data_IF_306665625834
#
_entry.id   IF_306665625834
#
_cell.length_a   1.000
_cell.length_b   1.000
_cell.length_c   1.000
_cell.angle_alpha   90.00
_cell.angle_beta   90.00
_cell.angle_gamma   90.00
#
_symmetry.space_group_name_H-M   'P 1'
#
loop_
_entity.id
_entity.type
_entity.pdbx_description
1 polymer ?
#
# COMPACT_ATOMS: atom_id res chain seq x y z
N UNK A 1 22.55 5.92 10.95
CA UNK A 1 22.34 4.73 10.84
C UNK A 1 23.47 3.50 10.64
N UNK A 2 23.30 2.33 11.28
CA UNK A 2 25.21 1.75 10.76
C UNK A 2 25.09 0.70 10.17
N UNK A 3 25.69 0.15 9.58
CA UNK A 3 26.49 -0.79 8.15
C UNK A 3 25.20 -1.64 8.30
N UNK A 4 25.20 -2.18 9.08
CA UNK A 4 24.18 -3.63 8.86
C UNK A 4 22.41 -3.23 8.74
N UNK A 5 22.25 -2.14 8.70
CA UNK A 5 20.98 -1.70 8.97
C UNK A 5 20.17 -1.42 7.09
N UNK A 6 20.89 -1.37 6.41
CA UNK A 6 20.61 -1.34 4.97
C UNK A 6 20.20 -2.26 4.37
N UNK A 7 19.19 -3.28 4.99
CA UNK A 7 18.44 -4.39 4.20
C UNK A 7 16.64 -3.40 3.96
N UNK A 8 16.46 -4.08 2.81
CA UNK A 8 15.31 -3.57 2.46
C UNK A 8 13.68 -3.98 3.42
N UNK A 9 14.08 -4.79 3.79
CA UNK A 9 13.12 -5.55 4.85
C UNK A 9 13.23 -4.35 6.57
N UNK A 10 14.45 -4.23 6.50
CA UNK A 10 14.45 -3.12 7.83
C UNK A 10 14.13 -2.25 7.80
N UNK A 11 14.81 -1.72 6.01
CA UNK A 11 14.23 -0.31 5.88
C UNK A 11 12.85 0.34 5.65
N UNK A 12 12.23 -0.39 4.96
CA UNK A 12 10.84 -0.66 4.68
C UNK A 12 9.44 -1.46 5.98
N UNK A 13 10.16 -1.26 6.57
CA UNK A 13 9.54 -2.86 7.73
C UNK A 13 7.90 -2.24 7.94
N UNK A 14 7.64 -0.65 7.44
CA UNK A 14 6.32 -0.63 8.17
C UNK A 14 5.67 -1.10 6.95
N UNK A 15 5.91 -1.13 5.84
CA UNK A 15 5.39 -1.07 4.65
C UNK A 15 5.18 -2.80 4.32
N UNK A 16 6.77 -3.75 4.45
CA UNK A 16 6.59 -4.89 4.31
C UNK A 16 5.98 -5.81 5.03
N UNK A 17 5.86 -6.00 6.37
CA UNK A 17 5.26 -6.07 7.47
C UNK A 17 3.52 -6.16 7.43
N UNK A 18 2.96 -4.78 6.48
CA UNK A 18 1.95 -4.88 6.26
C UNK A 18 1.65 -5.73 4.81
N UNK A 19 2.14 -5.77 4.32
CA UNK A 19 2.27 -6.98 3.02
C UNK A 19 2.29 -8.23 3.53
N UNK A 20 3.28 -8.79 4.60
CA UNK A 20 3.15 -9.55 4.92
C UNK A 20 2.09 -10.26 5.54
N UNK A 21 1.55 -9.55 6.76
CA UNK A 21 0.01 -9.26 7.02
C UNK A 21 -1.35 -10.15 6.43
N UNK A 22 -1.29 -9.59 5.15
CA UNK A 22 -2.59 -9.19 3.96
C UNK A 22 -1.77 -10.76 3.03
N UNK A 23 -0.80 -11.28 3.20
CA UNK A 23 0.10 -12.39 2.22
C UNK A 23 0.40 -11.65 1.24
N UNK A 24 0.72 -10.20 0.92
CA UNK A 24 1.12 -10.29 -0.17
C UNK A 24 1.88 -9.97 -0.40
N UNK A 25 3.30 -9.92 -0.11
CA UNK A 25 4.34 -9.73 0.27
C UNK A 25 4.83 -10.05 -1.12
N UNK A 26 6.33 -10.23 -2.05
CA UNK A 26 6.47 -10.46 -2.69
C UNK A 26 7.38 -11.35 -2.96
N UNK A 27 8.25 -11.64 -1.61
CA UNK A 27 8.77 -12.93 -1.26
C UNK A 27 8.22 -14.17 -0.65
N UNK A 28 6.93 -13.86 -0.22
CA UNK A 28 6.23 -14.94 0.19
C UNK A 28 5.86 -16.02 -0.87
N UNK A 29 5.57 -17.13 -0.46
CA UNK A 29 5.92 -18.63 -1.23
C UNK A 29 4.25 -19.23 -1.86
N UNK A 30 3.93 -19.22 -2.96
CA UNK A 30 2.39 -19.44 -2.96
C UNK A 30 2.32 -21.00 -3.11
N UNK A 31 2.17 -21.61 -1.69
CA UNK A 31 1.86 -22.78 -1.36
C UNK A 31 0.21 -22.79 -0.90
N UNK A 32 -0.19 -24.20 -0.92
CA UNK A 32 -1.35 -24.32 -0.88
C UNK A 32 -2.34 -23.28 0.71
N UNK A 33 -1.70 -23.40 1.31
CA UNK A 33 -1.75 -22.70 3.27
C UNK A 33 -1.87 -20.94 2.78
N UNK A 34 -0.98 -20.41 1.77
CA UNK A 34 -1.78 -19.31 1.12
C UNK A 34 -2.46 -19.14 0.17
N UNK A 35 -2.59 -20.24 -0.36
CA UNK A 35 -3.95 -20.08 -1.36
C UNK A 35 -5.17 -19.62 -0.39
N UNK A 36 -5.25 -20.69 0.41
CA UNK A 36 -6.45 -20.62 1.30
C UNK A 36 -6.66 -19.67 1.94
N UNK A 37 -5.42 -18.64 3.00
CA UNK A 37 -5.71 -17.55 3.44
C UNK A 37 -5.92 -16.64 2.18
N UNK A 38 -5.58 -16.86 0.91
CA UNK A 38 -6.00 -15.80 0.25
C UNK A 38 -7.43 -15.64 -0.45
N UNK A 39 -7.98 -17.40 -0.51
CA UNK A 39 -9.29 -17.32 -0.74
C UNK A 39 -10.28 -16.75 0.23
N UNK A 40 -9.62 -16.74 1.64
CA UNK A 40 -10.73 -16.42 2.63
C UNK A 40 -10.77 -14.91 2.81
N UNK A 41 -9.40 -13.79 2.40
CA UNK A 41 -9.53 -13.00 2.20
C UNK A 41 -10.45 -12.24 1.35
N UNK A 42 -9.73 -13.27 0.38
CA UNK A 42 -10.96 -12.42 -1.15
C UNK A 42 -12.62 -12.32 -1.18
N UNK A 43 -12.85 -13.57 -0.44
CA UNK A 43 -14.47 -13.86 -0.09
C UNK A 43 -15.00 -13.29 1.06
N UNK A 44 -14.23 -12.72 1.83
CA UNK A 44 -14.66 -11.81 2.89
C UNK A 44 -14.85 -10.50 2.02
N UNK A 45 -14.10 -10.13 1.67
CA UNK A 45 -13.90 -8.40 0.29
C UNK A 45 -14.78 -8.62 -0.53
N UNK A 46 -15.45 -9.48 -1.14
CA UNK A 46 -16.12 -9.77 -2.21
C UNK A 46 -17.73 -9.80 -1.84
N UNK A 47 -17.74 -10.46 -0.53
CA UNK A 47 -19.05 -10.42 0.32
C UNK A 47 -19.58 -8.91 1.11
N UNK A 48 -18.51 -7.98 1.51
CA UNK A 48 -18.57 -6.95 1.73
C UNK A 48 -18.96 -5.70 0.59
N UNK A 49 -18.65 -6.11 -0.57
CA UNK A 49 -18.40 -5.10 -1.22
C UNK A 49 -19.87 -5.61 -1.95
N UNK A 50 -20.51 -7.19 -1.89
CA UNK A 50 -21.75 -6.82 -2.26
C UNK A 50 -23.33 -6.65 -1.42
N UNK A 51 -22.77 -6.99 -0.05
CA UNK A 51 -23.40 -5.94 1.09
C UNK A 51 -23.67 -4.57 0.89
N UNK A 52 -22.53 -4.14 0.68
CA UNK A 52 -22.80 -2.47 0.51
C UNK A 52 -23.31 -2.13 -1.09
N UNK A 53 -22.92 -2.50 -1.94
CA UNK A 53 -23.82 -2.29 -3.35
C UNK A 53 -25.53 -2.49 -2.88
N UNK A 54 -25.60 -3.71 -2.31
CA UNK A 54 -26.82 -3.97 -2.03
C UNK A 54 -27.82 -3.09 -0.92
N UNK A 55 -27.02 -2.51 0.09
CA UNK A 55 -27.19 -1.36 1.02
C UNK A 55 -27.72 0.08 0.17
N UNK A 56 -26.69 0.08 -1.09
CA UNK A 56 -26.87 1.24 -1.32
C UNK A 56 -28.19 1.49 -2.29
N UNK A 57 -28.00 0.29 -3.29
CA UNK A 57 -28.89 0.04 -4.38
C UNK A 57 -30.73 -0.19 -4.01
N UNK A 58 -30.68 -0.94 -2.45
CA UNK A 58 -32.28 -1.81 -2.21
C UNK A 58 -32.28 -0.74 -1.18
N UNK A 59 -31.97 0.04 -0.30
CA UNK A 59 -32.18 0.83 0.68
C UNK A 59 -31.70 2.41 0.90
N UNK A 60 -30.63 2.62 1.08
CA UNK A 60 -30.43 3.79 0.32
C UNK A 60 -30.84 5.30 -0.07
N UNK A 61 -30.47 4.64 -1.48
CA UNK A 61 -30.88 5.67 -2.53
C UNK A 61 -32.81 5.37 -2.40
N UNK A 62 -33.37 4.10 -1.85
CA UNK A 62 -35.01 4.42 -2.13
C UNK A 62 -35.50 4.57 -0.69
N UNK A 63 -34.37 5.53 0.15
CA UNK A 63 -35.31 5.56 1.57
C UNK A 63 -34.69 7.41 1.50
N UNK A 64 -34.17 7.95 0.61
CA UNK A 64 -33.46 9.10 0.28
C UNK A 64 -32.05 9.39 1.07
N UNK A 65 -31.27 8.28 1.69
CA UNK A 65 -30.36 8.44 2.39
C UNK A 65 -29.35 8.67 1.89
N UNK A 66 -29.05 9.69 0.70
CA UNK A 66 -27.66 9.64 0.00
C UNK A 66 -26.47 9.75 0.92
N UNK A 67 -26.48 10.21 2.15
CA UNK A 67 -25.07 10.74 2.94
C UNK A 67 -24.42 9.36 3.22
N UNK A 68 -25.79 8.38 3.65
CA UNK A 68 -25.16 6.68 3.59
C UNK A 68 -24.68 6.20 2.29
N UNK A 69 -25.58 6.24 1.38
CA UNK A 69 -25.05 5.88 0.21
C UNK A 69 -24.11 6.43 -0.74
N UNK A 70 -23.95 7.62 -0.18
CA UNK A 70 -22.05 8.24 -0.56
C UNK A 70 -21.13 7.71 0.50
N UNK A 71 -21.34 7.61 1.61
CA UNK A 71 -20.23 6.53 2.60
C UNK A 71 -19.84 5.15 1.98
N UNK A 72 -20.63 4.34 2.18
CA UNK A 72 -21.14 3.22 1.47
C UNK A 72 -20.18 3.09 0.00
N UNK A 73 -20.78 4.08 -0.91
CA UNK A 73 -20.60 4.20 -2.26
C UNK A 73 -18.32 4.13 -1.97
N UNK A 74 -18.06 4.99 -1.16
CA UNK A 74 -16.71 5.02 -1.10
C UNK A 74 -15.88 3.93 -0.53
N UNK A 75 -16.94 3.15 0.16
CA UNK A 75 -16.31 1.36 0.62
C UNK A 75 -16.13 0.61 -0.33
N UNK A 76 -16.97 0.81 -1.47
CA UNK A 76 -17.13 0.06 -2.43
C UNK A 76 -16.06 0.36 -3.81
N UNK A 77 -15.52 1.21 -3.61
CA UNK A 77 -14.52 1.79 -4.55
C UNK A 77 -13.28 1.31 -3.83
N UNK A 78 -13.21 2.06 -2.55
CA UNK A 78 -11.86 1.18 -1.52
C UNK A 78 -11.48 -0.72 -2.05
N UNK A 79 -12.89 -1.23 -2.12
CA UNK A 79 -13.25 -2.87 -2.55
C UNK A 79 -12.84 -3.46 -3.63
N UNK A 80 -13.14 -2.50 -4.50
CA UNK A 80 -12.67 -2.56 -6.15
C UNK A 80 -11.35 -2.60 -6.13
N UNK A 81 -10.71 -1.22 -5.84
CA UNK A 81 -8.95 -0.71 -5.72
C UNK A 81 -8.12 -1.58 -4.75
N UNK A 82 -8.70 -2.00 -3.95
CA UNK A 82 -7.76 -2.69 -2.87
C UNK A 82 -7.57 -4.04 -4.09
N UNK A 83 -8.67 -4.84 -4.16
CA UNK A 83 -8.63 -6.11 -5.29
C UNK A 83 -7.58 -6.01 -6.21
N UNK A 84 -7.64 -4.78 -7.41
CA UNK A 84 -6.89 -4.33 -8.25
C UNK A 84 -4.81 -4.36 -7.84
N UNK A 85 -5.11 -3.51 -6.58
CA UNK A 85 -3.61 -3.86 -5.83
C UNK A 85 -3.20 -4.92 -5.90
N UNK A 86 -3.91 -5.51 -4.77
CA UNK A 86 -3.86 -6.66 -4.72
C UNK A 86 -3.54 -7.98 -6.33
N UNK A 87 -3.91 -7.82 -7.09
CA UNK A 87 -4.01 -8.35 -8.30
C UNK A 87 -2.90 -8.04 -9.14
N UNK A 88 -2.48 -6.81 -8.83
CA UNK A 88 -0.78 -6.05 -9.59
C UNK A 88 -0.03 -7.11 -8.81
N UNK A 89 0.29 -6.93 -7.44
CA UNK A 89 1.05 -7.62 -6.86
C UNK A 89 1.69 -9.25 -6.65
N UNK A 90 0.22 -9.92 -7.11
CA UNK A 90 0.46 -11.01 -7.69
C UNK A 90 1.01 -11.10 -9.08
N UNK A 91 0.50 -10.55 -10.02
CA UNK A 91 0.59 -10.74 -11.33
C UNK A 91 2.12 -10.24 -12.33
N UNK A 92 3.09 -8.84 -10.93
CA UNK A 92 4.04 -8.43 -11.36
C UNK A 92 4.86 -9.15 -10.21
N UNK A 93 4.98 -10.07 -9.29
CA UNK A 93 5.55 -10.43 -8.20
C UNK A 93 6.77 -10.68 -8.09
N UNK A 94 7.20 -11.11 -9.42
CA UNK A 94 8.48 -11.47 -9.98
C UNK A 94 9.26 -10.51 -10.29
N UNK A 95 8.54 -9.46 -10.99
CA UNK A 95 9.55 -8.10 -11.15
C UNK A 95 9.57 -7.36 -9.84
N UNK A 96 8.39 -7.62 -9.27
CA UNK A 96 9.13 -6.55 -7.82
C UNK A 96 9.86 -7.31 -6.92
N UNK A 97 9.90 -8.35 -6.71
CA UNK A 97 11.36 -9.03 -6.17
C UNK A 97 12.66 -8.82 -6.87
N UNK A 98 12.35 -8.58 -8.12
CA UNK A 98 13.89 -8.62 -8.59
C UNK A 98 14.48 -6.75 -8.67
N UNK A 99 13.28 -6.10 -8.37
CA UNK A 99 13.62 -4.45 -8.47
C UNK A 99 14.23 -4.64 -6.73
N UNK A 100 13.16 -4.82 -5.67
CA UNK A 100 13.57 -5.53 -4.20
C UNK A 100 15.41 -5.92 -4.31
N UNK A 101 15.55 -6.68 -4.96
CA UNK A 101 17.39 -7.30 -4.71
C UNK A 101 17.86 -6.46 -5.38
N UNK A 102 17.74 -5.68 -6.53
CA UNK A 102 18.57 -4.86 -7.16
C UNK A 102 18.50 -3.77 -5.78
N UNK A 103 17.81 -3.28 -5.41
CA UNK A 103 18.08 -2.06 -4.04
C UNK A 103 18.76 -2.48 -3.30
N UNK A 104 18.59 -4.20 -2.69
CA UNK A 104 19.61 -4.53 -1.88
C UNK A 104 20.92 -4.46 -2.38
N UNK A 105 20.90 -4.76 -3.75
CA UNK A 105 22.53 -5.18 -4.04
C UNK A 105 23.61 -3.74 -4.36
N UNK A 106 22.28 -2.34 -4.61
CA UNK A 106 22.78 -1.09 -4.99
C UNK A 106 23.22 -0.53 -3.67
N UNK A 107 22.28 -0.96 -2.89
CA UNK A 107 22.96 -0.48 -1.33
C UNK A 107 24.26 -1.69 -0.51
N UNK A 108 24.37 -2.35 -1.11
CA UNK A 108 25.67 -3.45 -0.70
C UNK A 108 26.91 -2.53 -1.20
N UNK A 109 26.33 -2.50 -2.29
CA UNK A 109 27.89 -1.38 -3.30
C UNK A 109 28.28 0.02 -2.54
N UNK A 110 27.08 0.12 -2.16
CA UNK A 110 27.20 1.68 -1.42
C UNK A 110 28.40 1.78 -0.17
N UNK A 111 27.74 0.85 0.36
CA UNK A 111 28.82 0.57 1.76
C UNK A 111 29.99 0.37 1.47
N UNK A 112 30.46 -0.47 0.17
CA UNK A 112 32.27 -0.53 -0.03
C UNK A 112 32.64 0.63 -1.05
N UNK A 113 31.90 1.28 -1.43
CA UNK A 113 32.45 2.22 -1.98
C UNK A 113 33.14 3.98 -1.26
N UNK A 114 32.96 4.57 -1.69
CA UNK A 114 33.15 5.81 -0.57
C UNK A 114 31.82 6.39 0.90
N UNK A 115 31.89 7.16 1.31
CA UNK A 115 31.47 7.74 2.17
C UNK A 115 30.66 8.67 2.11
N UNK A 116 30.65 9.27 0.84
CA UNK A 116 29.98 10.29 0.15
C UNK A 116 28.32 9.74 -0.86
N UNK A 117 29.13 8.68 -1.45
CA UNK A 117 27.81 7.74 -2.34
C UNK A 117 26.92 6.78 -1.02
N UNK A 118 27.57 6.54 0.11
CA UNK A 118 26.87 5.83 1.17
C UNK A 118 25.79 7.04 1.60
N UNK A 119 26.19 8.64 1.97
CA UNK A 119 25.42 9.61 2.59
C UNK A 119 24.07 10.00 1.53
N UNK A 120 24.11 9.73 0.09
CA UNK A 120 23.48 10.31 -0.81
C UNK A 120 22.60 8.93 -0.64
N UNK A 121 22.91 7.36 -0.80
CA UNK A 121 22.04 6.22 -0.80
C UNK A 121 20.57 6.34 0.55
N UNK A 122 21.45 6.60 1.96
CA UNK A 122 21.04 6.81 3.16
C UNK A 122 20.23 8.23 3.23
N UNK A 123 20.57 8.87 2.59
CA UNK A 123 19.72 10.12 2.40
C UNK A 123 18.16 9.48 1.62
N UNK A 124 18.22 9.45 0.71
CA UNK A 124 16.89 9.07 -0.29
C UNK A 124 16.51 7.51 1.01
N UNK A 125 17.04 6.45 1.02
CA UNK A 125 16.15 5.87 1.97
C UNK A 125 15.82 6.31 3.21
N UNK A 126 16.22 7.28 3.99
CA UNK A 126 15.40 7.88 4.99
C UNK A 126 14.06 8.69 4.69
N UNK A 127 13.69 9.13 3.26
CA UNK A 127 12.63 10.07 2.52
C UNK A 127 12.23 8.92 2.77
N UNK A 128 11.97 7.73 2.20
CA UNK A 128 11.43 6.38 1.68
C UNK A 128 10.52 6.06 2.93
N UNK A 129 11.48 6.18 3.78
CA UNK A 129 11.20 5.35 5.14
C UNK A 129 10.15 6.77 5.99
N UNK A 130 10.15 7.81 5.58
CA UNK A 130 9.48 8.90 6.02
C UNK A 130 8.12 8.84 5.23
N UNK A 131 8.23 8.49 4.15
CA UNK A 131 6.58 8.12 2.74
C UNK A 131 6.17 6.76 3.74
N UNK A 132 7.25 5.76 4.44
CA UNK A 132 5.92 4.45 4.65
C UNK A 132 5.42 5.21 6.09
N UNK A 133 5.90 5.91 7.16
CA UNK A 133 5.31 6.68 8.13
C UNK A 133 3.95 7.48 7.48
N UNK A 134 4.18 8.23 6.66
CA UNK A 134 2.91 9.10 6.41
C UNK A 134 1.52 8.05 6.16
N UNK A 135 2.32 6.64 5.06
CA UNK A 135 1.07 5.55 4.46
C UNK A 135 0.24 5.49 5.87
N UNK A 136 1.57 4.77 6.57
CA UNK A 136 0.84 4.48 8.11
C UNK A 136 -0.36 5.30 8.88
N UNK A 137 0.60 6.48 8.93
CA UNK A 137 -0.82 7.41 9.45
C UNK A 137 -1.88 7.49 8.77
N UNK A 138 -1.65 7.90 7.64
CA UNK A 138 -3.04 7.94 6.68
C UNK A 138 -4.11 6.68 6.61
N UNK A 139 -3.44 5.50 6.49
CA UNK A 139 -3.57 4.26 5.79
C UNK A 139 -4.19 3.76 7.30
N UNK A 140 -3.87 3.96 8.25
CA UNK A 140 -4.18 2.74 9.62
C UNK A 140 -5.18 4.23 10.52
N UNK A 141 -4.93 5.70 9.98
CA UNK A 141 -5.94 6.77 10.92
C UNK A 141 -7.57 6.45 10.34
N UNK A 142 -7.28 6.56 8.67
CA UNK A 142 -8.47 6.54 8.38
C UNK A 142 -9.36 5.23 8.74
N UNK A 143 -8.81 3.95 8.87
CA UNK A 143 -9.36 2.78 9.14
C UNK A 143 -10.04 2.89 10.61
N UNK A 144 -8.86 3.20 11.73
CA UNK A 144 -9.33 3.31 13.11
C UNK A 144 -10.25 4.35 13.08
N UNK A 145 -10.88 5.27 12.59
CA UNK A 145 -12.09 6.21 12.82
C UNK A 145 -13.16 5.53 13.10
N UNK A 146 -13.08 4.05 12.35
CA UNK A 146 -14.42 3.51 12.12
C UNK A 146 -14.77 2.70 13.18
N UNK A 147 -13.53 1.89 13.87
CA UNK A 147 -13.87 1.06 15.07
C UNK A 147 -13.93 2.41 16.07
N UNK A 148 -13.01 3.35 16.04
CA UNK A 148 -13.08 4.19 17.02
C UNK A 148 -14.73 4.50 17.41
N UNK A 149 -15.50 5.01 16.44
CA UNK A 149 -16.74 5.61 16.14
C UNK A 149 -17.48 4.71 16.78
N UNK A 150 -17.52 3.10 16.51
CA UNK A 150 -18.51 2.52 17.32
C UNK A 150 -17.87 2.30 18.81
N UNK A 151 -16.64 2.37 19.37
CA UNK A 151 -16.96 1.65 20.25
C UNK A 151 -17.26 2.59 21.65
N UNK A 152 -16.64 3.81 20.92
CA UNK A 152 -16.95 5.32 21.40
C UNK A 152 -18.54 5.48 21.36
N UNK A 153 -19.73 5.41 21.09
CA UNK A 153 -20.64 4.96 20.25
C UNK A 153 -21.41 3.97 21.66
N UNK A 154 -21.20 2.57 21.05
CA UNK A 154 -21.73 1.60 22.26
C UNK A 154 -21.33 1.84 23.83
N UNK A 155 -20.35 2.82 23.98
CA UNK A 155 -19.95 3.37 26.04
C UNK A 155 -20.76 4.37 26.19
N UNK A 156 -20.87 5.64 25.11
CA UNK A 156 -21.74 6.65 25.27
C UNK A 156 -23.25 6.07 25.79
N UNK A 157 -23.95 5.06 24.84
CA UNK A 157 -24.97 4.73 25.09
C UNK A 157 -25.77 3.46 26.59
N UNK A 158 -24.26 3.08 26.71
CA UNK A 158 -24.14 2.01 27.67
C UNK A 158 -24.00 3.05 29.15
N UNK A 159 -23.49 4.09 28.82
CA UNK A 159 -23.50 5.09 30.06
C UNK A 159 -25.00 5.95 30.37
N UNK A 160 -25.55 6.00 29.19
CA UNK A 160 -27.35 6.71 29.30
C UNK A 160 -27.91 5.31 29.70
N UNK A 161 -27.62 4.21 30.10
CA UNK A 161 -28.20 3.12 30.89
C UNK A 161 -29.54 2.63 29.00
N UNK A 162 -28.47 2.49 27.99
CA UNK A 162 -29.04 2.08 26.70
C UNK A 162 -28.45 1.29 25.85
N UNK A 163 -28.72 0.00 26.01
CA UNK A 163 -27.91 -1.34 25.43
C UNK A 163 -27.52 -0.98 24.20
N UNK A 164 -27.13 -0.08 23.07
CA UNK A 164 -27.04 -0.34 21.64
C UNK A 164 -25.63 -0.76 21.09
N UNK A 165 -25.54 -1.71 20.26
CA UNK A 165 -24.62 -2.33 19.13
C UNK A 165 -24.57 -1.73 18.32
N UNK A 166 -23.50 -0.70 17.96
CA UNK A 166 -23.32 -0.06 16.76
C UNK A 166 -21.93 -0.86 15.37
N UNK A 167 -22.59 -0.94 14.34
CA UNK A 167 -22.18 -1.63 14.02
C UNK A 167 -20.36 -0.54 12.79
N UNK A 168 -19.78 -1.30 11.99
CA UNK A 168 -18.16 -0.48 12.25
C UNK A 168 -18.85 0.19 10.76
N UNK A 169 -19.80 -0.29 9.70
CA UNK A 169 -20.31 0.29 8.93
C UNK A 169 -21.75 0.55 8.86
N UNK A 170 -22.77 1.58 8.45
CA UNK A 170 -23.62 1.84 8.59
C UNK A 170 -24.49 0.91 7.42
N UNK A 171 -24.59 -0.85 7.09
CA UNK A 171 -25.30 -1.49 6.59
C UNK A 171 -26.32 -1.91 6.28
N UNK A 172 -27.22 -2.17 5.68
CA UNK A 172 -28.54 -2.52 5.44
C UNK A 172 -28.60 -4.00 4.38
N UNK A 173 -28.66 -5.17 5.38
CA UNK A 173 -27.99 -6.19 4.33
C UNK A 173 -29.45 -6.65 4.19
N UNK A 174 -29.15 -7.78 3.35
CA UNK A 174 -30.55 -8.62 2.69
C UNK A 174 -31.35 -9.51 3.79
N UNK A 175 -32.33 -9.41 3.62
CA UNK A 175 -33.42 -10.69 4.39
C UNK A 175 -32.75 -12.31 3.99
N UNK A 176 -32.20 -12.75 4.83
CA UNK A 176 -33.02 -12.76 6.82
C UNK A 176 -31.92 -11.88 7.73
N UNK A 177 -30.68 -11.73 6.96
CA UNK A 177 -29.37 -11.56 7.92
C UNK A 177 -30.13 -9.42 8.76
N UNK A 178 -31.16 -9.21 8.19
CA UNK A 178 -30.97 -7.78 8.72
C UNK A 178 -32.18 -8.31 9.51
N UNK A 179 -32.95 -8.91 10.08
CA UNK A 179 -34.13 -9.62 10.72
C UNK A 179 -32.89 -9.62 11.93
N UNK A 180 -32.25 -10.49 12.12
CA UNK A 180 -31.27 -10.97 13.21
C UNK A 180 -30.24 -10.02 13.51
N UNK A 181 -30.03 -9.05 12.41
CA UNK A 181 -28.15 -8.19 13.18
C UNK A 181 -27.65 -7.43 14.35
N UNK A 182 -29.43 -7.96 15.14
CA UNK A 182 -29.25 -6.75 16.53
C UNK A 182 -28.81 -8.00 17.26
N UNK A 183 -29.12 -9.01 16.70
CA UNK A 183 -28.96 -10.41 17.74
C UNK A 183 -27.54 -10.51 18.46
N UNK A 184 -26.76 -10.50 19.60
CA UNK A 184 -25.54 -10.04 20.22
C UNK A 184 -24.87 -11.23 19.00
N UNK A 185 -25.09 -12.59 18.80
CA UNK A 185 -23.97 -13.96 18.30
C UNK A 185 -24.01 -13.13 16.33
N UNK A 186 -25.00 -12.58 16.29
CA UNK A 186 -25.23 -12.26 14.80
C UNK A 186 -24.34 -10.95 14.58
N UNK A 187 -24.45 -9.82 15.42
CA UNK A 187 -23.42 -8.69 15.34
C UNK A 187 -22.46 -8.83 15.70
N UNK A 188 -22.08 -9.33 16.15
CA UNK A 188 -20.56 -9.89 16.84
C UNK A 188 -19.78 -10.34 15.47
N UNK A 189 -20.83 -11.33 14.44
CA UNK A 189 -20.18 -12.20 13.47
C UNK A 189 -19.88 -11.10 12.38
N UNK A 190 -20.70 -10.21 12.48
CA UNK A 190 -20.99 -9.08 10.98
C UNK A 190 -19.90 -7.96 11.40
N UNK A 191 -19.70 -7.78 13.00
CA UNK A 191 -18.47 -6.71 13.45
C UNK A 191 -17.14 -7.19 12.57
N UNK A 192 -17.00 -8.70 13.16
CA UNK A 192 -15.43 -9.71 13.01
C UNK A 192 -15.62 -9.40 11.21
N UNK A 193 -16.60 -9.90 10.41
CA UNK A 193 -16.14 -9.79 9.11
C UNK A 193 -16.33 -8.07 8.43
N UNK A 194 -17.12 -7.58 8.77
CA UNK A 194 -16.40 -5.88 8.41
C UNK A 194 -14.89 -5.64 8.79
N UNK A 195 -14.97 -5.87 10.06
CA UNK A 195 -13.23 -5.45 10.87
C UNK A 195 -12.32 -5.86 9.70
N UNK A 196 -12.67 -7.62 9.76
CA UNK A 196 -11.62 -8.02 9.03
C UNK A 196 -11.47 -7.11 7.57
N UNK A 197 -12.19 -6.90 6.71
CA UNK A 197 -12.51 -6.00 5.87
C UNK A 197 -12.04 -4.57 5.95
N UNK A 198 -11.79 -3.98 6.84
CA UNK A 198 -11.08 -2.43 7.20
C UNK A 198 -9.77 -2.84 7.52
N UNK A 199 -9.03 -3.97 8.11
CA UNK A 199 -7.75 -4.47 8.58
C UNK A 199 -7.01 -4.36 7.39
N UNK A 200 -7.97 -5.25 6.32
CA UNK A 200 -7.01 -5.37 5.43
C UNK A 200 -7.50 -4.95 4.51
N UNK A 201 -7.93 -4.18 4.23
CA UNK A 201 -8.01 -2.68 2.98
C UNK A 201 -6.96 -1.73 3.72
N UNK A 202 -6.84 -1.33 5.02
CA UNK A 202 -5.73 -0.94 5.57
C UNK A 202 -4.20 -1.15 5.36
N UNK A 203 -4.33 -2.70 5.08
CA UNK A 203 -3.25 -3.27 5.15
C UNK A 203 -2.87 -2.84 4.28
N UNK A 204 -3.69 -2.99 2.66
CA UNK A 204 -3.07 -3.11 1.50
C UNK A 204 -2.72 -1.40 0.86
N UNK A 205 -3.14 -0.22 1.60
CA UNK A 205 -2.84 0.74 1.74
C UNK A 205 -1.49 1.05 2.24
N UNK A 206 -1.04 0.69 3.48
CA UNK A 206 0.18 0.91 4.41
C UNK A 206 1.15 -0.14 3.33
N UNK A 207 0.96 -0.78 2.78
CA UNK A 207 1.83 -2.01 1.84
C UNK A 207 2.16 -1.19 0.51
N UNK A 208 1.06 -1.11 0.02
CA UNK A 208 1.09 -1.33 -1.56
C UNK A 208 1.75 0.17 -1.93
N UNK A 209 0.63 0.84 -1.48
CA UNK A 209 1.40 2.54 -1.62
C UNK A 209 2.38 3.16 -1.31
N UNK A 210 3.60 3.03 -0.13
CA UNK A 210 3.96 3.24 -0.27
C UNK A 210 5.41 2.72 -1.23
N UNK A 211 5.23 1.43 -1.64
CA UNK A 211 6.35 0.95 -2.87
C UNK A 211 6.45 2.10 -4.03
N UNK A 212 5.74 2.57 -4.76
CA UNK A 212 5.94 3.55 -5.63
C UNK A 212 7.02 4.57 -5.52
N UNK A 213 7.02 5.32 -4.18
CA UNK A 213 7.73 6.33 -3.52
C UNK A 213 8.98 5.94 -3.73
N UNK A 214 8.78 4.40 -2.88
CA UNK A 214 10.20 4.11 -2.63
C UNK A 214 11.30 4.01 -3.46
N UNK A 215 10.61 2.83 -4.77
CA UNK A 215 11.49 2.74 -5.95
C UNK A 215 11.47 3.61 -6.38
N UNK A 216 10.77 4.93 -7.05
CA UNK A 216 11.01 6.38 -7.03
C UNK A 216 12.67 7.03 -6.65
N UNK A 217 12.30 7.15 -5.29
CA UNK A 217 13.37 7.51 -4.28
C UNK A 217 14.47 7.12 -4.63
N UNK A 218 14.47 5.88 -4.60
CA UNK A 218 15.74 4.86 -4.85
C UNK A 218 16.32 5.30 -6.34
N UNK A 219 15.12 5.62 -7.62
CA UNK A 219 15.74 5.99 -8.44
C UNK A 219 16.75 7.20 -8.44
N UNK A 220 15.87 8.37 -7.67
CA UNK A 220 16.81 9.50 -7.69
C UNK A 220 18.07 9.50 -6.99
N UNK A 221 18.06 8.71 -6.11
CA UNK A 221 19.29 8.26 -5.44
C UNK A 221 20.12 7.75 -6.38
N UNK A 222 20.11 7.24 -7.39
CA UNK A 222 20.92 6.23 -8.38
C UNK A 222 21.24 7.55 -9.15
N UNK A 223 20.46 8.29 -9.73
CA UNK A 223 20.40 9.46 -10.65
C UNK A 223 21.64 10.03 -10.29
N UNK A 224 21.25 10.74 -8.58
CA UNK A 224 22.35 11.80 -7.94
C UNK A 224 23.94 11.19 -7.84
N UNK A 225 23.76 9.61 -7.73
CA UNK A 225 25.10 9.27 -7.59
C UNK A 225 25.65 9.75 -8.79
N UNK A 226 24.95 9.24 -9.69
CA UNK A 226 25.29 9.11 -11.09
C UNK A 226 26.04 10.27 -11.23
N UNK A 227 25.11 11.68 -11.14
CA UNK A 227 25.60 12.96 -11.56
C UNK A 227 26.84 13.22 -10.50
N UNK A 228 26.94 12.99 -9.49
CA UNK A 228 28.65 12.96 -8.66
C UNK A 228 29.50 12.60 -9.16
N UNK A 229 29.19 11.05 -9.79
CA UNK A 229 30.22 10.68 -10.24
C UNK A 229 30.65 11.14 -12.12
N UNK A 230 29.72 11.31 -12.62
CA UNK A 230 30.12 12.71 -13.65
C UNK A 230 30.99 13.38 -13.45
N UNK A 231 30.80 14.19 -12.36
CA UNK A 231 31.48 15.51 -12.18
C UNK A 231 32.71 14.71 -11.42
N UNK A 232 32.91 13.59 -10.99
CA UNK A 232 34.17 13.25 -10.52
C UNK A 232 35.12 12.84 -12.14
N UNK A 233 34.46 12.11 -12.55
CA UNK A 233 35.52 11.50 -13.57
C UNK A 233 35.91 12.73 -14.90
N UNK A 234 35.22 14.02 -15.23
CA UNK A 234 35.61 15.34 -15.68
C UNK A 234 36.77 15.96 -14.84
N UNK A 235 36.62 15.90 -13.57
CA UNK A 235 37.60 16.37 -12.86
C UNK A 235 39.12 15.45 -12.79
N UNK A 236 38.75 14.22 -12.53
CA UNK A 236 40.00 13.44 -12.16
C UNK A 236 40.39 12.42 -13.19
N UNK A 237 39.87 12.47 -14.31
CA UNK A 237 40.51 11.71 -15.57
C UNK A 237 41.49 12.14 -16.08
N UNK A 238 42.71 11.65 -16.55
CA UNK A 238 43.78 12.04 -16.61
C UNK A 238 43.75 12.17 -18.51
N UNK A 239 42.83 11.02 -19.44
CA UNK A 239 43.10 11.26 -20.28
C UNK A 239 41.10 10.71 -21.33
N UNK A 240 41.66 11.12 -22.68
CA UNK A 240 40.05 10.63 -23.20
C UNK A 240 39.55 9.45 -23.07
N UNK A 241 40.49 8.47 -23.21
CA UNK A 241 40.00 6.76 -22.95
C UNK A 241 39.19 6.35 -21.23
N UNK A 242 39.79 7.07 -20.29
CA UNK A 242 39.20 7.15 -18.95
C UNK A 242 38.00 7.61 -19.35
N UNK A 243 37.72 8.96 -19.59
CA UNK A 243 35.70 9.37 -19.93
C UNK A 243 35.28 8.94 -20.84
N UNK A 244 36.25 8.67 -21.81
CA UNK A 244 35.00 7.54 -22.78
C UNK A 244 34.42 5.92 -21.57
N UNK A 245 35.64 5.23 -21.19
CA UNK A 245 34.81 4.40 -20.10
C UNK A 245 33.61 4.58 -19.16
N UNK A 246 34.30 6.03 -18.57
CA UNK A 246 33.41 6.00 -17.41
C UNK A 246 31.99 6.46 -18.36
N UNK A 247 32.30 7.49 -19.37
CA UNK A 247 30.51 7.87 -19.75
C UNK A 247 30.36 6.35 -20.01
N UNK A 248 30.26 5.58 -21.06
CA UNK A 248 29.87 4.80 -21.13
C UNK A 248 29.28 3.70 -20.59
N UNK A 249 30.02 3.51 -19.01
CA UNK A 249 29.57 2.77 -17.81
C UNK A 249 28.47 3.56 -17.23
N UNK A 250 28.24 4.55 -17.33
CA UNK A 250 27.16 6.12 -16.92
C UNK A 250 25.90 5.37 -17.64
N UNK A 251 26.32 5.45 -18.54
CA UNK A 251 25.00 5.36 -20.09
C UNK A 251 24.34 4.14 -19.66
N UNK A 252 24.93 3.22 -19.53
CA UNK A 252 24.53 2.11 -18.94
C UNK A 252 23.52 1.92 -17.87
N UNK A 253 24.24 2.42 -17.06
CA UNK A 253 23.29 2.43 -15.37
C UNK A 253 22.31 3.26 -15.64
N UNK A 254 22.40 4.77 -16.50
CA UNK A 254 20.64 5.08 -16.99
C UNK A 254 20.22 4.98 -17.28
N UNK A 255 20.43 3.96 -18.86
CA UNK A 255 19.04 2.58 -19.94
C UNK A 255 18.88 1.74 -18.75
N UNK A 256 19.26 1.47 -17.73
CA UNK A 256 19.33 0.39 -17.06
C UNK A 256 18.51 0.96 -15.69
N UNK A 257 18.21 1.59 -15.24
CA UNK A 257 17.12 2.92 -14.28
C UNK A 257 16.30 3.39 -15.19
N UNK A 258 16.13 3.63 -16.34
CA UNK A 258 15.45 4.06 -17.24
C UNK A 258 14.14 2.49 -17.59
N UNK A 259 14.74 2.13 -18.12
CA UNK A 259 14.04 0.44 -17.52
C UNK A 259 13.15 -0.01 -16.73
N UNK A 260 13.76 0.18 -15.36
CA UNK A 260 13.17 -0.41 -14.20
C UNK A 260 11.97 1.05 -13.53
N UNK A 261 12.34 1.93 -13.88
CA UNK A 261 11.13 2.96 -13.92
C UNK A 261 10.24 3.58 -15.01
N UNK A 262 10.19 2.90 -16.36
CA UNK A 262 9.89 2.21 -17.19
C UNK A 262 8.41 1.25 -16.95
N UNK A 263 8.90 0.30 -16.87
CA UNK A 263 8.10 -0.73 -15.74
C UNK A 263 7.55 -0.60 -14.69
N UNK A 264 7.84 0.07 -13.81
CA UNK A 264 6.95 0.42 -12.73
C UNK A 264 5.88 1.35 -12.75
N UNK A 265 6.42 2.91 -13.66
CA UNK A 265 5.32 3.80 -13.09
C UNK A 265 4.55 3.43 -14.57
N UNK A 266 4.18 3.06 -15.41
CA UNK A 266 3.61 2.47 -16.84
C UNK A 266 2.29 1.45 -15.82
N UNK A 267 2.70 0.58 -15.01
CA UNK A 267 2.27 -0.75 -14.53
C UNK A 267 1.24 0.23 -12.86
N UNK A 268 1.38 1.33 -12.51
CA UNK A 268 1.41 1.79 -11.11
C UNK A 268 0.37 3.09 -11.71
N UNK A 269 0.61 4.22 -12.56
CA UNK A 269 -0.07 5.64 -12.77
C UNK A 269 -1.33 5.02 -13.72
N UNK A 270 -1.65 3.84 -14.11
CA UNK A 270 -3.05 3.16 -14.83
C UNK A 270 -4.04 2.97 -13.93
N UNK A 271 -3.76 2.61 -12.79
CA UNK A 271 -4.67 2.16 -11.39
C UNK A 271 -4.86 3.71 -10.68
N UNK A 272 -3.65 4.15 -10.18
CA UNK A 272 -4.07 5.82 -9.15
C UNK A 272 -4.74 6.83 -10.30
N UNK A 273 -4.19 6.84 -11.47
CA UNK A 273 -5.21 7.79 -12.58
C UNK A 273 -6.21 7.98 -12.58
N UNK A 274 -6.99 6.41 -12.23
CA UNK A 274 -8.71 6.09 -12.33
C UNK A 274 -9.16 6.32 -11.04
N UNK A 275 -8.15 5.72 -9.95
CA UNK A 275 -8.71 6.58 -8.46
C UNK A 275 -8.68 8.21 -7.85
N UNK A 276 -7.54 8.69 -8.65
CA UNK A 276 -7.14 9.81 -8.04
C UNK A 276 -8.76 11.31 -8.96
N UNK A 277 -8.65 10.70 -10.30
CA UNK A 277 -9.29 11.62 -11.11
C UNK A 277 -11.11 11.33 -10.65
N UNK A 278 -11.47 10.17 -9.84
CA UNK A 278 -12.90 10.11 -9.17
C UNK A 278 -12.92 11.30 -8.34
N UNK A 279 -11.60 11.52 -7.36
CA UNK A 279 -11.57 12.44 -5.69
C UNK A 279 -11.26 13.54 -6.57
N UNK A 280 -11.25 14.38 -7.82
CA UNK A 280 -10.70 15.56 -8.37
C UNK A 280 -12.09 16.35 -9.27
N UNK A 281 -13.27 15.20 -9.26
CA UNK A 281 -14.41 15.30 -10.10
C UNK A 281 -15.57 15.17 -9.18
N UNK A 282 -15.50 14.74 -7.72
CA UNK A 282 -16.46 14.47 -6.77
C UNK A 282 -17.13 16.18 -6.07
N UNK A 283 -16.68 17.30 -6.78
CA UNK A 283 -17.13 18.74 -6.10
C UNK A 283 -17.92 19.14 -7.81
#
# INVERSE_FOLDING_TARGET
>A
MTKSNLKFEKLFKIATMSMRLNGSHPSIIRDTRWFIQFSIIMINTFCCCLFLIYSICCHDIKTGKFSEASKNGTMVIVSITITLKYMVLLYHQASIREIINIMEEDYRRAQDTSKEDLDIVVRYAERGQTVCKFWLVFGFGTSAIFPIKAFILMAYYTWKDKFVLVPLFDLTYPQPIEAYKNVTVVFWILFVVTFVFDVYASSMYVGFDPMLPIFMLHTCGQLDLLNLRISKLFVEAEDRAEIEEGLKKIICKLQDLYKYVFIFVAQSFTLEIISLNYYLFAD
#
